data_IF_224996646015
#
_entry.id   IF_224996646015
#
_cell.length_a   1.000
_cell.length_b   1.000
_cell.length_c   1.000
_cell.angle_alpha   90.00
_cell.angle_beta   90.00
_cell.angle_gamma   90.00
#
_symmetry.space_group_name_H-M   'P 1'
#
loop_
_entity.id
_entity.type
_entity.pdbx_description
1 polymer ?
#
# COMPACT_ATOMS: atom_id res chain seq x y z
N UNK A 1 -39.51 -17.03 10.24
CA UNK A 1 -39.12 -15.34 10.47
C UNK A 1 -38.72 -15.24 11.66
N UNK A 2 -37.35 -14.89 12.21
CA UNK A 2 -36.76 -14.79 13.62
C UNK A 2 -36.61 -13.07 13.90
N UNK A 3 -37.70 -12.46 14.77
CA UNK A 3 -37.77 -10.67 14.16
C UNK A 3 -36.23 -10.16 14.85
N UNK A 4 -34.95 -11.35 15.97
CA UNK A 4 -33.91 -11.12 16.14
C UNK A 4 -32.81 -11.13 14.80
N UNK A 5 -32.85 -12.02 13.83
CA UNK A 5 -31.71 -12.33 12.51
C UNK A 5 -32.09 -11.28 11.66
N UNK A 6 -31.50 -10.30 11.34
CA UNK A 6 -30.92 -9.97 10.55
C UNK A 6 -30.34 -10.37 9.70
N UNK A 7 -30.43 -10.88 8.38
CA UNK A 7 -29.38 -11.59 7.17
C UNK A 7 -29.18 -10.56 6.30
N UNK A 8 -29.66 -9.12 6.39
CA UNK A 8 -29.17 -8.57 5.25
C UNK A 8 -28.50 -7.08 6.31
N UNK A 9 -27.46 -6.82 5.31
CA UNK A 9 -26.47 -5.40 5.38
C UNK A 9 -27.09 -4.40 6.53
N UNK A 10 -28.33 -4.18 6.55
CA UNK A 10 -28.84 -3.14 7.27
C UNK A 10 -29.60 -3.18 8.60
N UNK A 11 -29.37 -2.92 9.70
CA UNK A 11 -29.88 -2.84 10.92
C UNK A 11 -30.93 -1.96 10.69
N UNK A 12 -31.74 -1.35 9.66
CA UNK A 12 -33.49 -0.65 9.83
C UNK A 12 -34.04 -1.60 10.13
N UNK A 13 -34.87 -1.46 11.52
CA UNK A 13 -36.23 -2.02 12.12
C UNK A 13 -36.99 -0.60 10.99
N UNK A 14 -36.65 -0.07 10.59
CA UNK A 14 -37.96 1.18 10.64
C UNK A 14 -37.89 0.82 8.62
N UNK A 15 -38.73 -0.07 7.36
CA UNK A 15 -38.65 -0.20 6.39
C UNK A 15 -38.74 0.80 5.26
N UNK A 16 -39.75 2.09 6.17
CA UNK A 16 -39.87 2.97 5.13
C UNK A 16 -39.45 4.34 5.40
N UNK A 17 -38.48 4.34 6.21
CA UNK A 17 -37.57 5.06 6.60
C UNK A 17 -35.85 4.97 6.21
N UNK A 18 -35.31 6.18 5.40
CA UNK A 18 -33.99 6.44 5.13
C UNK A 18 -32.97 5.10 6.18
N UNK A 19 -31.85 4.53 5.67
CA UNK A 19 -31.01 3.70 6.17
C UNK A 19 -30.73 4.34 7.27
N UNK A 20 -29.74 4.08 8.13
CA UNK A 20 -29.27 4.60 9.43
C UNK A 20 -27.86 4.66 9.02
N UNK A 21 -27.76 6.21 8.65
CA UNK A 21 -26.13 6.68 7.67
C UNK A 21 -24.96 6.63 8.45
N UNK A 22 -25.25 6.29 9.96
CA UNK A 22 -23.89 6.04 10.84
C UNK A 22 -23.68 4.18 10.72
N UNK A 23 -24.67 3.64 10.26
CA UNK A 23 -24.03 2.39 10.05
C UNK A 23 -23.38 2.05 8.49
N UNK A 24 -21.95 1.79 8.68
CA UNK A 24 -21.10 1.94 7.55
C UNK A 24 -21.59 0.25 6.75
N UNK A 25 -22.63 -0.84 6.99
CA UNK A 25 -22.46 -2.08 6.51
C UNK A 25 -23.52 -1.19 5.29
N UNK A 26 -24.55 -0.14 5.11
CA UNK A 26 -25.44 -0.05 4.01
C UNK A 26 -24.27 0.87 2.37
N UNK A 27 -23.02 0.73 2.68
CA UNK A 27 -22.10 1.11 1.85
C UNK A 27 -20.87 0.04 2.06
N UNK A 28 -20.72 -0.55 2.51
CA UNK A 28 -19.38 -2.01 2.45
C UNK A 28 -19.84 -3.42 2.41
N UNK A 29 -19.64 -3.87 1.30
CA UNK A 29 -19.93 -5.41 0.76
C UNK A 29 -19.00 -6.43 1.86
N UNK A 30 -18.56 -5.79 2.78
CA UNK A 30 -17.72 -6.61 3.67
C UNK A 30 -18.34 -7.86 4.24
N UNK A 31 -18.10 -9.00 3.57
CA UNK A 31 -18.93 -10.06 4.93
C UNK A 31 -17.54 -10.91 5.30
N UNK A 32 -18.03 -11.38 6.84
CA UNK A 32 -17.08 -12.23 7.34
C UNK A 32 -16.47 -13.27 6.92
N UNK A 33 -15.32 -13.30 6.61
CA UNK A 33 -14.42 -14.79 5.99
C UNK A 33 -15.02 -16.00 6.62
N UNK A 34 -15.85 -16.02 7.70
CA UNK A 34 -16.28 -17.45 8.32
C UNK A 34 -17.80 -17.73 7.31
N UNK A 35 -17.98 -16.65 6.94
CA UNK A 35 -19.73 -16.86 5.88
C UNK A 35 -18.83 -17.53 4.27
N UNK A 36 -17.47 -16.50 4.03
CA UNK A 36 -17.26 -17.38 2.91
C UNK A 36 -16.80 -18.90 2.53
N UNK A 37 -15.95 -18.75 3.99
CA UNK A 37 -15.51 -20.11 4.54
C UNK A 37 -16.88 -21.50 3.91
N UNK A 38 -18.05 -21.15 4.72
CA UNK A 38 -19.02 -21.64 5.20
C UNK A 38 -19.35 -22.11 3.55
N UNK A 39 -19.54 -20.88 2.91
CA UNK A 39 -20.62 -21.47 0.93
C UNK A 39 -19.15 -22.04 0.29
N UNK A 40 -17.84 -21.85 0.76
CA UNK A 40 -16.79 -22.27 -0.35
C UNK A 40 -17.10 -24.09 -0.03
N UNK A 41 -17.36 -24.27 1.63
CA UNK A 41 -17.26 -25.91 1.78
C UNK A 41 -18.75 -26.24 1.46
N UNK A 42 -20.19 -25.40 1.40
CA UNK A 42 -21.24 -26.07 0.83
C UNK A 42 -20.75 -26.05 -0.72
N UNK A 43 -20.31 -24.97 -1.69
CA UNK A 43 -20.10 -25.27 -2.91
C UNK A 43 -19.10 -26.21 -3.46
N UNK A 44 -18.14 -26.59 -2.88
CA UNK A 44 -17.17 -27.51 -2.94
C UNK A 44 -17.80 -29.39 -2.38
N UNK A 45 -18.76 -29.08 -1.80
CA UNK A 45 -19.59 -30.25 -1.14
C UNK A 45 -18.28 -30.73 0.16
N UNK A 46 -17.77 -29.84 0.33
CA UNK A 46 -16.71 -29.95 1.83
C UNK A 46 -17.39 -30.78 3.37
N UNK A 47 -17.48 -31.98 3.06
CA UNK A 47 -18.12 -32.64 4.76
C UNK A 47 -16.61 -33.11 5.89
N UNK A 48 -15.75 -33.14 4.83
CA UNK A 48 -14.56 -34.01 5.95
C UNK A 48 -13.60 -32.64 6.05
N UNK A 49 -13.13 -32.81 7.20
CA UNK A 49 -11.51 -32.29 8.00
C UNK A 49 -10.48 -32.17 6.40
N UNK A 50 -10.33 -33.65 6.30
CA UNK A 50 -9.08 -34.16 5.44
C UNK A 50 -9.53 -33.62 3.96
N UNK A 51 -10.61 -33.52 3.25
CA UNK A 51 -11.23 -32.86 2.23
C UNK A 51 -11.09 -31.17 2.09
N UNK A 52 -11.31 -30.99 3.42
CA UNK A 52 -10.66 -29.52 3.56
C UNK A 52 -9.55 -29.01 3.52
N UNK A 53 -8.85 -30.12 3.88
CA UNK A 53 -7.10 -29.59 4.18
C UNK A 53 -6.71 -29.87 2.48
N UNK A 54 -7.29 -30.62 1.61
CA UNK A 54 -6.97 -31.05 0.42
C UNK A 54 -7.18 -29.77 -0.19
N UNK A 55 -8.24 -29.06 -0.17
CA UNK A 55 -8.88 -28.41 -1.03
C UNK A 55 -8.12 -26.54 -0.64
N UNK A 56 -7.58 -26.58 0.62
CA UNK A 56 -6.91 -25.82 0.77
C UNK A 56 -5.43 -25.94 0.42
N UNK A 57 -4.86 -27.08 0.46
CA UNK A 57 -3.50 -27.43 -0.29
C UNK A 57 -3.09 -26.77 -1.91
N UNK A 58 -4.76 -27.50 -2.32
CA UNK A 58 -4.64 -27.48 -3.88
C UNK A 58 -5.06 -25.93 -4.43
N UNK A 59 -5.75 -25.05 -3.74
CA UNK A 59 -6.17 -23.91 -3.82
C UNK A 59 -5.66 -22.71 -3.45
N UNK A 60 -4.77 -23.02 -2.68
CA UNK A 60 -4.45 -22.07 -1.32
C UNK A 60 -3.40 -20.63 -1.53
N UNK A 61 -2.56 -20.94 -3.28
CA UNK A 61 -2.38 -19.97 -3.72
C UNK A 61 -3.40 -18.85 -4.41
N UNK A 62 -4.47 -19.67 -5.04
CA UNK A 62 -5.21 -18.99 -5.76
C UNK A 62 -6.17 -17.91 -4.40
N UNK A 63 -6.33 -18.53 -3.86
CA UNK A 63 -7.30 -18.04 -2.49
C UNK A 63 -6.49 -16.60 -1.93
N UNK A 64 -5.19 -17.14 -1.82
CA UNK A 64 -4.39 -15.50 -1.91
C UNK A 64 -4.15 -14.80 -2.45
N UNK A 65 -4.15 -15.01 -3.68
CA UNK A 65 -4.01 -14.03 -4.56
C UNK A 65 -5.58 -13.09 -4.78
N UNK A 66 -6.51 -14.11 -4.69
CA UNK A 66 -7.86 -12.92 -4.58
C UNK A 66 -7.98 -12.45 -3.55
N UNK A 67 -7.67 -12.87 -2.45
CA UNK A 67 -7.83 -11.96 -0.93
C UNK A 67 -6.57 -11.02 -0.91
N UNK A 68 -5.81 -10.63 -1.67
CA UNK A 68 -4.50 -9.55 -1.87
C UNK A 68 -5.65 -9.05 -3.02
N UNK A 69 -6.29 -9.27 -4.01
CA UNK A 69 -6.94 -8.63 -4.90
C UNK A 69 -8.24 -7.74 -4.45
N UNK A 70 -8.69 -8.29 -3.50
CA UNK A 70 -10.06 -7.40 -2.56
C UNK A 70 -9.59 -6.76 -2.04
N UNK A 71 -8.59 -7.10 -1.09
CA UNK A 71 -7.50 -5.97 -0.38
C UNK A 71 -7.27 -4.53 -1.27
N UNK A 72 -6.48 -5.06 -2.15
CA UNK A 72 -6.54 -3.73 -2.91
C UNK A 72 -7.50 -2.87 -3.08
N UNK A 73 -8.32 -3.80 -3.80
CA UNK A 73 -9.73 -2.73 -4.03
C UNK A 73 -10.53 -2.18 -3.37
N UNK A 74 -10.27 -2.54 -1.62
CA UNK A 74 -11.33 -1.88 -0.46
C UNK A 74 -10.07 -0.97 -0.89
N UNK A 75 -9.32 -1.01 -0.68
CA UNK A 75 -7.52 0.14 0.22
C UNK A 75 -7.64 1.03 -0.89
N UNK A 76 -8.43 0.93 -2.31
CA UNK A 76 -8.09 2.33 -3.39
C UNK A 76 -6.93 1.67 -4.12
N UNK A 77 -6.24 0.83 -3.88
CA UNK A 77 -4.87 0.39 -4.16
C UNK A 77 -4.64 -0.29 -5.69
N UNK A 78 -3.83 0.16 -6.39
CA UNK A 78 -4.18 -0.69 -7.81
C UNK A 78 -3.14 -1.89 -7.31
N UNK A 79 -3.66 -3.37 -7.63
CA UNK A 79 -3.25 -4.38 -7.54
C UNK A 79 -2.42 -4.67 -8.19
N UNK A 80 -0.95 -4.84 -7.40
CA UNK A 80 0.58 -5.25 -7.80
C UNK A 80 0.69 -5.85 -8.89
N UNK A 81 0.72 -5.66 -10.32
CA UNK A 81 0.87 -6.43 -11.11
C UNK A 81 2.63 -6.88 -11.27
N UNK A 82 2.98 -8.21 -11.52
CA UNK A 82 4.37 -8.18 -11.56
C UNK A 82 4.21 -8.40 -12.66
N UNK A 83 4.46 -7.03 -13.46
CA UNK A 83 5.23 -6.90 -14.98
C UNK A 83 6.85 -7.38 -14.87
N UNK A 84 7.11 -8.76 -14.99
CA UNK A 84 8.53 -8.86 -15.27
C UNK A 84 9.03 -7.35 -16.45
N UNK A 85 8.19 -6.75 -17.03
CA UNK A 85 8.69 -6.00 -17.77
C UNK A 85 9.54 -4.51 -17.19
N UNK A 86 10.55 -4.62 -15.96
CA UNK A 86 11.12 -4.25 -15.52
C UNK A 86 12.63 -4.43 -15.53
N UNK A 87 13.30 -3.97 -16.36
CA UNK A 87 14.41 -5.01 -16.79
C UNK A 87 15.66 -4.22 -16.20
N UNK A 88 15.52 -4.04 -14.61
CA UNK A 88 15.88 -3.81 -13.54
C UNK A 88 16.27 -5.06 -12.91
N UNK A 89 18.00 -5.09 -12.90
CA UNK A 89 19.20 -5.54 -12.07
C UNK A 89 18.24 -5.44 -10.69
N UNK A 90 18.27 -6.06 -9.80
CA UNK A 90 17.48 -6.20 -8.38
C UNK A 90 18.78 -5.25 -7.65
N UNK A 91 18.95 -4.13 -7.93
CA UNK A 91 20.26 -3.22 -7.33
C UNK A 91 19.93 -1.82 -7.75
N UNK A 92 20.09 -1.18 -6.06
CA UNK A 92 19.83 0.53 -5.95
C UNK A 92 20.86 1.37 -6.84
N UNK A 93 20.76 2.16 -7.19
CA UNK A 93 21.22 2.81 -8.19
C UNK A 93 22.01 3.69 -7.51
N UNK A 94 23.14 3.60 -8.13
CA UNK A 94 24.40 4.17 -7.52
C UNK A 94 24.86 6.01 -8.31
N UNK A 95 24.70 7.24 -7.84
CA UNK A 95 25.05 8.13 -8.31
C UNK A 95 26.38 8.34 -8.01
N UNK A 96 27.13 8.50 -9.25
CA UNK A 96 28.32 8.84 -9.69
C UNK A 96 29.32 10.05 -8.95
N UNK A 97 28.34 10.93 -8.55
CA UNK A 97 28.85 12.15 -7.78
C UNK A 97 27.48 12.72 -7.30
N UNK A 98 27.96 13.80 -6.05
CA UNK A 98 26.60 14.90 -5.55
C UNK A 98 26.23 15.51 -6.54
N UNK A 99 26.76 15.96 -8.06
CA UNK A 99 26.04 16.33 -8.92
C UNK A 99 26.12 15.92 -9.85
N UNK A 100 25.13 14.44 -9.95
CA UNK A 100 24.73 13.61 -10.39
C UNK A 100 23.05 13.92 -10.86
N UNK A 101 22.76 14.73 -11.69
CA UNK A 101 21.26 14.41 -11.84
C UNK A 101 20.73 13.66 -12.99
N UNK A 102 21.20 12.59 -13.17
CA UNK A 102 20.82 11.32 -14.19
C UNK A 102 19.39 10.89 -13.11
N UNK A 103 18.31 10.87 -14.12
CA UNK A 103 17.22 10.05 -13.98
C UNK A 103 17.15 8.43 -14.21
N UNK A 104 17.60 7.26 -13.09
CA UNK A 104 17.39 5.76 -13.48
C UNK A 104 16.47 5.47 -13.60
N UNK A 105 15.61 5.91 -14.86
CA UNK A 105 14.33 5.22 -15.39
C UNK A 105 13.47 4.75 -14.80
N UNK A 106 12.53 3.72 -14.84
CA UNK A 106 11.62 3.05 -14.22
C UNK A 106 11.63 2.79 -12.41
N UNK A 107 10.62 3.46 -11.98
CA UNK A 107 10.66 3.18 -10.14
C UNK A 107 11.63 4.52 -9.61
N UNK A 108 12.45 5.03 -10.42
CA UNK A 108 12.76 5.78 -9.46
C UNK A 108 12.40 7.76 -9.66
N UNK A 109 11.31 7.43 -9.19
CA UNK A 109 10.38 8.71 -8.91
C UNK A 109 11.21 9.54 -7.98
N UNK A 110 10.71 11.69 -8.27
CA UNK A 110 10.90 12.59 -7.28
C UNK A 110 9.78 12.26 -6.30
N UNK A 111 10.34 12.24 -5.00
CA UNK A 111 9.02 12.43 -3.79
C UNK A 111 9.62 13.66 -2.66
N UNK A 112 8.38 14.10 -2.56
CA UNK A 112 8.29 15.53 -1.90
C UNK A 112 9.80 15.30 -0.78
N UNK A 113 10.02 13.86 0.03
CA UNK A 113 10.94 13.92 0.82
C UNK A 113 12.80 13.79 0.11
N UNK A 114 12.77 13.21 -1.20
CA UNK A 114 13.91 12.98 -2.07
C UNK A 114 14.67 14.22 -2.35
N UNK A 115 13.50 15.15 -3.11
CA UNK A 115 13.86 16.51 -3.98
C UNK A 115 14.40 16.99 -2.40
N UNK A 116 13.82 17.48 -1.35
CA UNK A 116 15.16 18.34 -0.69
C UNK A 116 15.79 18.11 -0.10
N UNK A 117 16.14 16.49 0.19
CA UNK A 117 17.25 15.93 0.70
C UNK A 117 18.45 15.78 -0.15
N UNK A 118 18.25 15.51 -1.44
CA UNK A 118 19.08 15.63 -2.70
C UNK A 118 19.79 17.21 -3.03
N UNK A 119 18.70 17.90 -2.28
CA UNK A 119 19.18 19.55 -2.99
C UNK A 119 20.06 20.00 -1.75
N UNK A 120 19.41 19.59 -0.63
CA UNK A 120 20.72 19.97 0.93
C UNK A 120 22.04 19.44 0.64
N UNK A 121 22.39 18.04 0.26
CA UNK A 121 23.81 17.63 -0.22
C UNK A 121 24.50 17.62 -1.22
N UNK A 122 24.03 18.50 -2.20
CA UNK A 122 24.21 19.43 -3.51
C UNK A 122 24.52 20.70 -2.47
N UNK A 123 23.97 21.26 -1.44
CA UNK A 123 24.48 22.78 -0.91
C UNK A 123 25.63 22.46 -0.17
N UNK A 124 25.55 21.34 0.73
CA UNK A 124 26.39 21.34 1.85
C UNK A 124 28.11 20.67 0.73
N UNK A 125 27.79 20.26 -0.38
CA UNK A 125 28.81 19.77 -1.37
C UNK A 125 29.56 21.16 -1.77
N UNK A 126 28.86 22.11 -1.90
CA UNK A 126 29.42 23.79 -2.64
C UNK A 126 29.44 24.80 -1.02
N UNK A 127 29.41 24.08 -0.11
CA UNK A 127 29.97 25.12 1.12
C UNK A 127 31.50 25.19 1.41
N UNK A 128 31.74 26.49 1.49
CA UNK A 128 33.25 26.65 1.42
C UNK A 128 33.56 27.89 2.38
N UNK A 129 34.49 27.02 3.32
CA UNK A 129 34.71 27.90 4.80
C UNK A 129 35.02 29.08 4.36
N UNK A 130 34.90 30.41 4.99
CA UNK A 130 34.77 31.67 4.84
C UNK A 130 36.32 31.86 5.16
N UNK A 131 37.42 32.04 4.38
CA UNK A 131 38.90 31.94 4.66
C UNK A 131 38.82 33.67 4.63
N UNK A 132 39.06 34.07 5.97
CA UNK A 132 39.29 35.78 6.73
C UNK A 132 41.23 35.58 6.10
N UNK A 133 41.09 36.47 5.30
CA UNK A 133 42.46 37.09 4.95
C UNK A 133 43.39 37.89 5.99
N UNK A 134 44.51 37.92 6.67
CA UNK A 134 45.32 38.85 7.47
C UNK A 134 44.33 40.47 7.01
N UNK A 135 44.23 40.96 6.12
CA UNK A 135 44.21 42.04 5.76
C UNK A 135 42.84 42.28 6.09
N UNK A 136 41.39 41.54 6.10
CA UNK A 136 40.07 41.45 6.41
C UNK A 136 40.48 41.21 8.25
N UNK A 137 41.27 40.84 8.72
CA UNK A 137 41.22 40.65 10.17
C UNK A 137 41.78 41.70 11.01
N UNK A 138 42.37 43.10 10.42
CA UNK A 138 42.97 44.12 10.70
C UNK A 138 41.96 44.96 11.00
N UNK A 139 40.78 45.02 10.23
CA UNK A 139 39.67 45.76 9.90
C UNK A 139 38.95 45.16 10.95
N UNK A 140 38.62 44.50 11.69
CA UNK A 140 37.83 44.15 12.75
C UNK A 140 38.13 44.39 14.40
N UNK A 141 39.40 44.70 14.16
CA UNK A 141 39.94 45.24 15.67
C UNK A 141 40.53 46.61 15.81
N UNK A 142 39.17 47.76 14.99
CA UNK A 142 39.23 48.92 15.03
C UNK A 142 37.99 49.41 15.62
#
# INVERSE_FOLDING_TARGET
MSWATCYNSSNNIHFNFPPIMADGRNFASWQPEAVVNQRIQEQENITSSWAYRQFMTNNGIQIMKYNNQEACYDLGLNPHIQTNNTPSSNVPYLFKSTYDTSSPGYGYNNSDLKSPYLSREQLQARMISPAISSAQFSKFNK
#
